data_IF_634006437498
#
_entry.id   IF_634006437498
#
_cell.length_a   1.000
_cell.length_b   1.000
_cell.length_c   1.000
_cell.angle_alpha   90.00
_cell.angle_beta   90.00
_cell.angle_gamma   90.00
#
_symmetry.space_group_name_H-M   'P 1'
#
loop_
_entity.id
_entity.type
_entity.pdbx_description
1 polymer ?
#
# COMPACT_ATOMS: atom_id res chain seq x y z
N UNK A 1 -33.02 -31.95 135.60
CA UNK A 1 -33.18 -30.80 135.39
C UNK A 1 -33.14 -30.69 134.16
N UNK A 2 -33.88 -29.86 133.17
CA UNK A 2 -34.31 -29.61 132.15
C UNK A 2 -33.97 -28.15 132.03
N UNK A 3 -32.92 -27.32 131.42
CA UNK A 3 -32.97 -26.81 130.75
C UNK A 3 -33.70 -25.83 129.31
N UNK A 4 -34.86 -25.33 129.52
CA UNK A 4 -35.23 -24.17 128.33
C UNK A 4 -34.25 -23.24 128.15
N UNK A 5 -33.35 -22.80 127.13
CA UNK A 5 -32.80 -21.59 126.44
C UNK A 5 -34.13 -21.32 125.70
N UNK A 6 -34.45 -19.91 126.07
CA UNK A 6 -34.99 -19.23 124.56
C UNK A 6 -34.26 -18.28 124.13
N UNK A 7 -33.83 -18.60 122.61
CA UNK A 7 -33.12 -17.71 122.06
C UNK A 7 -34.43 -16.62 121.14
N UNK A 8 -33.84 -15.22 121.71
CA UNK A 8 -34.66 -14.51 120.66
C UNK A 8 -33.88 -14.04 119.65
N UNK A 9 -34.91 -14.43 118.47
CA UNK A 9 -34.40 -14.10 116.98
C UNK A 9 -34.17 -12.76 116.72
N UNK A 10 -33.61 -12.20 116.13
CA UNK A 10 -33.41 -10.86 115.61
C UNK A 10 -34.21 -10.68 114.00
N UNK A 11 -35.32 -10.29 114.11
CA UNK A 11 -35.80 -10.09 112.42
C UNK A 11 -35.58 -9.43 111.52
N UNK A 12 -34.93 -9.72 110.43
CA UNK A 12 -34.31 -8.78 109.31
C UNK A 12 -35.43 -7.78 109.13
N UNK A 13 -34.44 -6.39 109.12
CA UNK A 13 -35.29 -4.97 109.01
C UNK A 13 -35.25 -4.79 107.33
N UNK A 14 -36.38 -4.65 106.67
CA UNK A 14 -36.31 -4.11 105.22
C UNK A 14 -37.07 -2.64 105.21
N UNK A 15 -35.97 -2.52 104.68
CA UNK A 15 -36.25 -0.88 104.35
C UNK A 15 -36.65 -0.87 102.93
N UNK A 16 -37.68 0.25 102.68
CA UNK A 16 -38.62 0.31 101.55
C UNK A 16 -38.09 1.84 100.99
N UNK A 17 -37.61 2.09 99.58
CA UNK A 17 -38.41 3.18 99.34
C UNK A 17 -39.09 3.26 97.75
N UNK A 18 -39.60 4.19 97.86
CA UNK A 18 -40.88 4.27 97.31
C UNK A 18 -40.61 5.91 96.36
N UNK A 19 -40.32 5.67 95.62
CA UNK A 19 -39.87 7.05 94.37
C UNK A 19 -39.63 6.95 92.94
N UNK A 20 -40.60 7.88 92.40
CA UNK A 20 -40.08 7.10 90.99
C UNK A 20 -38.80 7.93 90.30
N UNK A 21 -38.09 8.16 90.79
CA UNK A 21 -36.41 8.57 90.72
C UNK A 21 -35.33 8.45 92.02
N UNK A 22 -34.79 7.78 92.02
CA UNK A 22 -33.23 7.57 93.39
C UNK A 22 -32.41 8.41 93.29
N UNK A 23 -31.79 9.49 93.62
CA UNK A 23 -30.49 9.54 93.43
C UNK A 23 -29.68 9.84 94.92
N UNK A 24 -28.77 8.90 93.89
CA UNK A 24 -27.83 9.13 95.75
C UNK A 24 -26.65 9.97 95.18
N UNK A 25 -26.35 10.85 96.14
CA UNK A 25 -25.11 11.63 96.39
C UNK A 25 -24.28 11.39 97.83
N UNK A 26 -23.27 11.47 97.47
CA UNK A 26 -22.18 11.62 98.77
C UNK A 26 -21.08 12.47 98.73
N UNK A 27 -21.56 13.71 98.59
CA UNK A 27 -20.60 14.88 99.24
C UNK A 27 -19.92 14.92 100.22
N UNK A 28 -18.74 14.98 99.87
CA UNK A 28 -17.68 15.49 98.77
C UNK A 28 -17.36 14.16 97.54
N UNK A 29 -17.49 13.03 98.06
CA UNK A 29 -17.25 12.06 97.28
C UNK A 29 -18.06 11.55 96.72
N UNK A 30 -17.78 9.67 95.84
CA UNK A 30 -18.91 9.40 94.44
C UNK A 30 -20.07 8.65 95.86
N UNK A 31 -20.58 8.90 95.20
CA UNK A 31 -21.93 7.35 95.54
C UNK A 31 -21.87 6.49 94.55
N UNK A 32 -21.92 5.71 95.07
CA UNK A 32 -22.09 3.88 94.16
C UNK A 32 -23.52 3.18 94.76
N UNK A 33 -23.99 3.21 93.77
CA UNK A 33 -25.14 2.22 93.91
C UNK A 33 -24.78 0.52 93.92
N UNK A 34 -24.63 -0.07 94.72
CA UNK A 34 -24.14 -1.62 94.98
C UNK A 34 -25.32 -2.31 95.25
N UNK A 35 -25.95 -2.95 94.38
CA UNK A 35 -27.15 -3.89 94.54
C UNK A 35 -27.06 -5.41 94.56
N UNK A 36 -26.62 -5.52 96.04
CA UNK A 36 -26.11 -6.89 96.51
C UNK A 36 -27.39 -7.35 97.02
N UNK A 37 -27.78 -8.67 96.71
CA UNK A 37 -28.77 -9.87 97.21
C UNK A 37 -28.01 -10.87 97.65
N UNK A 38 -29.27 -12.24 98.58
CA UNK A 38 -28.55 -13.06 98.93
C UNK A 38 -28.29 -13.92 97.99
N UNK A 39 -28.28 -14.00 96.75
CA UNK A 39 -27.72 -14.74 95.77
C UNK A 39 -26.51 -14.65 95.07
N UNK A 40 -25.65 -13.26 96.19
CA UNK A 40 -24.78 -13.04 95.80
C UNK A 40 -23.48 -13.99 95.27
N UNK A 41 -23.42 -14.88 95.62
CA UNK A 41 -23.14 -15.94 94.93
C UNK A 41 -23.01 -16.18 93.50
N UNK A 42 -24.29 -16.11 92.92
CA UNK A 42 -24.74 -16.74 91.36
C UNK A 42 -24.20 -15.45 90.74
N UNK A 43 -22.81 -15.55 89.58
CA UNK A 43 -22.66 -14.71 88.46
C UNK A 43 -23.66 -15.02 87.89
N UNK A 44 -24.12 -13.67 87.46
CA UNK A 44 -25.46 -13.69 86.56
C UNK A 44 -25.81 -11.82 86.10
N UNK A 45 -27.01 -11.93 85.93
CA UNK A 45 -27.49 -10.88 85.38
C UNK A 45 -28.87 -10.49 86.24
N UNK A 46 -29.11 -9.36 86.63
CA UNK A 46 -30.40 -9.01 86.96
C UNK A 46 -31.30 -9.02 86.14
N UNK A 47 -32.14 -10.39 86.31
CA UNK A 47 -33.23 -11.04 85.77
C UNK A 47 -34.55 -10.44 86.66
N UNK A 48 -35.57 -8.92 85.64
CA UNK A 48 -37.08 -8.96 85.92
C UNK A 48 -37.77 -10.18 86.06
N UNK A 49 -38.21 -10.58 87.28
CA UNK A 49 -39.18 -11.81 87.65
C UNK A 49 -40.75 -11.86 87.46
N UNK A 50 -41.30 -10.33 86.87
CA UNK A 50 -42.37 -9.38 86.68
C UNK A 50 -42.32 -9.09 87.82
N UNK A 51 -43.66 -8.16 88.17
CA UNK A 51 -43.95 -7.27 89.32
C UNK A 51 -43.08 -6.83 89.64
N UNK A 52 -42.11 -5.95 89.15
CA UNK A 52 -41.07 -5.15 89.33
C UNK A 52 -39.91 -5.26 90.44
N UNK A 53 -39.91 -6.74 90.79
CA UNK A 53 -38.83 -6.86 90.90
C UNK A 53 -37.41 -8.31 89.79
N UNK A 54 -36.34 -8.05 91.00
CA UNK A 54 -35.37 -8.14 89.85
C UNK A 54 -34.49 -9.08 90.85
N UNK A 55 -34.05 -10.27 90.14
CA UNK A 55 -32.62 -11.07 91.07
C UNK A 55 -32.12 -11.51 90.53
N UNK A 56 -30.58 -11.56 90.96
CA UNK A 56 -29.79 -12.29 89.68
C UNK A 56 -29.73 -13.37 89.76
N UNK A 57 -29.67 -14.30 88.46
CA UNK A 57 -29.85 -15.11 87.46
C UNK A 57 -28.42 -15.53 86.89
N UNK A 58 -28.44 -16.38 87.09
CA UNK A 58 -27.18 -16.98 86.06
C UNK A 58 -28.05 -17.28 84.60
N UNK A 59 -26.97 -17.19 83.64
CA UNK A 59 -27.39 -17.60 81.53
C UNK A 59 -27.68 -18.69 81.95
N UNK A 60 -29.04 -18.83 81.68
CA UNK A 60 -28.94 -20.44 81.21
C UNK A 60 -28.34 -19.89 79.46
N UNK A 61 -27.60 -21.00 79.39
CA UNK A 61 -27.24 -21.38 77.83
C UNK A 61 -28.32 -22.83 77.10
N UNK A 62 -28.81 -22.26 76.14
CA UNK A 62 -30.18 -23.16 75.50
C UNK A 62 -29.02 -23.90 74.42
N UNK A 63 -28.45 -23.72 74.05
CA UNK A 63 -27.30 -24.69 73.30
C UNK A 63 -26.16 -23.40 72.64
N UNK A 64 -25.06 -24.26 72.09
CA UNK A 64 -24.13 -23.83 71.90
C UNK A 64 -23.68 -22.36 71.43
N UNK A 65 -24.80 -21.89 70.72
CA UNK A 65 -24.86 -20.07 70.21
C UNK A 65 -26.03 -19.66 70.45
N UNK A 66 -26.28 -20.06 71.77
CA UNK A 66 -28.25 -19.30 72.60
C UNK A 66 -28.27 -19.66 73.90
N UNK A 67 -28.71 -18.03 74.19
CA UNK A 67 -28.62 -17.93 76.01
C UNK A 67 -30.19 -16.93 75.92
N UNK A 68 -30.52 -18.02 77.07
CA UNK A 68 -31.54 -16.89 77.46
C UNK A 68 -31.61 -16.18 78.51
N UNK A 69 -32.74 -15.17 78.43
CA UNK A 69 -32.43 -13.62 78.88
C UNK A 69 -33.96 -13.11 79.58
N UNK A 70 -34.35 -13.69 80.44
CA UNK A 70 -35.51 -13.16 81.00
C UNK A 70 -36.78 -14.26 79.94
N UNK A 71 -37.65 -14.02 79.36
CA UNK A 71 -38.58 -14.52 78.55
C UNK A 71 -37.84 -14.69 76.91
N UNK A 72 -37.27 -13.77 76.71
CA UNK A 72 -36.07 -13.77 75.23
C UNK A 72 -35.16 -14.54 75.18
N UNK A 73 -34.67 -14.57 73.72
CA UNK A 73 -33.46 -15.31 73.74
C UNK A 73 -32.38 -14.60 72.99
N UNK A 74 -30.68 -14.52 73.19
CA UNK A 74 -30.18 -14.10 72.38
C UNK A 74 -29.48 -15.09 72.36
N UNK A 75 -29.45 -14.95 70.54
CA UNK A 75 -28.57 -16.47 69.33
C UNK A 75 -27.16 -15.06 69.43
N UNK A 76 -26.23 -15.98 69.99
CA UNK A 76 -24.76 -15.67 69.46
C UNK A 76 -23.87 -17.02 68.44
N UNK A 77 -24.78 -16.65 67.20
CA UNK A 77 -24.01 -17.80 66.53
C UNK A 77 -22.41 -17.50 66.06
N UNK A 78 -21.54 -18.17 66.97
CA UNK A 78 -20.34 -18.17 67.20
C UNK A 78 -20.05 -19.09 66.72
N UNK A 79 -19.56 -19.79 65.50
CA UNK A 79 -19.09 -21.25 64.96
C UNK A 79 -17.69 -21.01 64.70
N UNK A 80 -16.91 -21.17 65.79
CA UNK A 80 -14.94 -20.82 65.61
C UNK A 80 -14.71 -20.60 67.18
N UNK A 81 -13.18 -20.39 67.46
CA UNK A 81 -12.55 -20.21 68.53
C UNK A 81 -12.88 -18.79 69.01
N UNK A 82 -12.51 -18.11 70.15
CA UNK A 82 -12.89 -17.16 71.07
C UNK A 82 -12.89 -15.50 69.97
N UNK A 83 -11.56 -15.62 69.03
CA UNK A 83 -11.30 -14.50 68.06
C UNK A 83 -12.26 -14.37 67.26
N UNK A 84 -13.42 -15.01 67.22
CA UNK A 84 -14.73 -15.15 66.10
C UNK A 84 -15.14 -13.97 66.74
N UNK A 85 -15.61 -13.68 68.10
CA UNK A 85 -16.31 -12.66 68.18
C UNK A 85 -16.08 -11.51 68.25
N UNK A 86 -15.16 -10.77 67.87
CA UNK A 86 -14.90 -9.66 67.14
C UNK A 86 -14.66 -9.37 66.25
N UNK A 87 -14.98 -10.23 64.66
CA UNK A 87 -15.22 -10.36 63.57
C UNK A 87 -17.10 -10.37 63.06
N UNK A 88 -17.69 -10.71 63.92
CA UNK A 88 -19.12 -11.13 64.06
C UNK A 88 -19.93 -9.81 64.45
N UNK A 89 -19.03 -8.90 65.77
CA UNK A 89 -19.77 -7.70 65.68
C UNK A 89 -18.77 -6.46 64.95
N UNK A 90 -18.30 -6.50 64.14
CA UNK A 90 -17.74 -5.81 63.06
C UNK A 90 -18.75 -6.47 61.78
N UNK A 91 -19.35 -5.97 61.64
CA UNK A 91 -20.06 -6.36 60.26
C UNK A 91 -19.10 -6.45 59.17
N UNK A 92 -19.23 -7.68 58.24
CA UNK A 92 -18.39 -7.52 57.18
C UNK A 92 -17.46 -7.05 56.48
N UNK A 93 -16.55 -6.32 57.09
CA UNK A 93 -15.16 -5.87 56.86
C UNK A 93 -14.15 -6.72 56.17
N UNK A 94 -14.26 -6.27 55.08
CA UNK A 94 -13.06 -6.81 54.55
C UNK A 94 -13.80 -7.93 52.71
N UNK A 95 -14.36 -8.23 52.83
CA UNK A 95 -14.81 -8.97 51.63
C UNK A 95 -15.64 -8.37 50.48
N UNK A 96 -16.02 -7.29 50.66
CA UNK A 96 -16.99 -6.44 49.51
C UNK A 96 -16.32 -5.19 49.22
N UNK A 97 -16.78 -4.76 47.57
CA UNK A 97 -16.58 -3.88 47.15
C UNK A 97 -17.68 -2.45 47.81
N UNK A 98 -17.51 -1.75 49.00
CA UNK A 98 -18.22 -0.67 48.98
C UNK A 98 -18.80 0.25 48.12
N UNK A 99 -19.90 0.58 48.17
CA UNK A 99 -20.22 1.14 47.15
C UNK A 99 -20.17 2.80 47.94
N UNK A 100 -19.35 3.92 46.83
CA UNK A 100 -19.15 5.34 47.39
C UNK A 100 -17.38 4.65 47.64
N UNK A 101 -16.56 3.70 47.26
CA UNK A 101 -15.57 3.82 47.31
C UNK A 101 -14.44 2.77 48.05
N UNK A 102 -13.54 2.41 47.67
CA UNK A 102 -13.00 1.61 48.86
C UNK A 102 -11.04 2.44 48.90
N UNK A 103 -11.20 3.22 50.49
CA UNK A 103 -9.64 3.85 50.51
C UNK A 103 -8.56 2.83 50.94
N UNK A 104 -7.75 2.26 50.32
CA UNK A 104 -6.84 1.44 51.05
C UNK A 104 -5.59 2.34 51.10
N UNK A 105 -5.04 2.12 52.33
CA UNK A 105 -3.94 2.93 53.15
C UNK A 105 -2.13 2.23 52.83
N UNK A 106 -2.92 1.39 51.91
CA UNK A 106 -1.62 0.57 51.58
C UNK A 106 -2.19 -0.75 50.24
N UNK A 107 -1.25 -1.52 49.26
CA UNK A 107 -1.36 -1.88 47.98
C UNK A 107 -2.79 -2.60 48.15
N UNK A 108 -3.90 -3.05 47.78
CA UNK A 108 -5.22 -3.83 47.56
C UNK A 108 -4.74 -4.72 46.46
N UNK A 109 -4.83 -6.16 46.84
CA UNK A 109 -4.75 -7.46 46.32
C UNK A 109 -6.17 -7.72 45.90
N UNK A 110 -6.58 -7.82 44.49
CA UNK A 110 -7.80 -8.19 44.17
C UNK A 110 -7.52 -9.48 43.26
N UNK A 111 -8.09 -10.64 44.05
CA UNK A 111 -7.75 -11.78 42.73
C UNK A 111 -8.25 -13.27 43.71
N UNK A 112 -8.00 -14.13 42.97
CA UNK A 112 -8.77 -15.34 43.63
C UNK A 112 -7.70 -15.99 43.25
N UNK A 113 -7.70 -17.34 44.29
CA UNK A 113 -6.43 -18.03 44.44
C UNK A 113 -6.84 -19.47 43.99
N UNK A 114 -7.71 -19.67 44.21
CA UNK A 114 -8.58 -20.81 43.54
C UNK A 114 -8.77 -21.68 42.93
N UNK A 115 -8.28 -21.15 41.06
CA UNK A 115 -8.17 -21.34 39.98
C UNK A 115 -9.49 -21.60 39.41
N UNK A 116 -10.41 -20.50 39.76
CA UNK A 116 -11.20 -19.58 39.27
C UNK A 116 -10.96 -18.85 38.36
N UNK A 117 -11.92 -17.78 37.56
CA UNK A 117 -11.97 -16.85 36.85
C UNK A 117 -12.37 -15.70 37.68
N UNK A 118 -11.85 -14.54 37.61
CA UNK A 118 -12.34 -12.98 38.40
C UNK A 118 -13.10 -12.18 37.09
N UNK A 119 -14.02 -12.02 37.52
CA UNK A 119 -15.24 -11.71 36.90
C UNK A 119 -15.98 -10.18 37.27
N UNK A 120 -15.78 -9.00 36.31
CA UNK A 120 -16.16 -7.94 36.69
C UNK A 120 -17.93 -7.83 35.79
N UNK A 121 -18.80 -7.85 36.52
CA UNK A 121 -19.96 -7.79 35.62
C UNK A 121 -20.78 -6.65 35.84
N UNK A 122 -21.64 -6.01 34.60
CA UNK A 122 -22.32 -5.00 34.46
C UNK A 122 -23.74 -5.51 34.35
N UNK A 123 -24.93 -5.47 35.19
CA UNK A 123 -26.32 -5.87 34.82
C UNK A 123 -26.41 -7.66 34.65
N UNK A 124 -25.52 -8.24 35.57
CA UNK A 124 -25.43 -10.02 35.47
C UNK A 124 -24.50 -10.51 34.48
N UNK A 125 -24.38 -9.17 33.36
CA UNK A 125 -22.82 -9.69 32.33
C UNK A 125 -21.76 -9.29 32.70
N UNK A 126 -20.83 -10.52 32.11
CA UNK A 126 -19.53 -10.87 32.61
C UNK A 126 -19.06 -9.49 31.30
N UNK A 127 -18.12 -8.59 31.95
CA UNK A 127 -17.56 -7.62 30.77
C UNK A 127 -16.46 -7.20 30.37
N UNK A 128 -15.59 -7.46 31.99
CA UNK A 128 -13.96 -8.18 31.76
C UNK A 128 -13.87 -9.94 32.51
N UNK A 129 -13.22 -10.51 32.14
CA UNK A 129 -12.79 -11.65 32.77
C UNK A 129 -11.29 -11.70 32.40
N UNK A 130 -10.59 -12.11 33.47
CA UNK A 130 -9.04 -12.57 33.89
C UNK A 130 -9.60 -14.11 34.05
N UNK A 131 -9.15 -15.06 32.83
CA UNK A 131 -9.32 -16.51 33.07
C UNK A 131 -8.67 -17.32 34.05
N UNK A 132 -8.75 -18.32 34.64
CA UNK A 132 -7.84 -19.27 34.88
C UNK A 132 -6.29 -19.48 34.94
N UNK A 133 -6.37 -19.35 33.15
CA UNK A 133 -4.67 -19.34 32.87
C UNK A 133 -4.05 -18.15 32.40
N UNK A 134 -4.61 -16.79 32.94
CA UNK A 134 -3.88 -15.77 33.39
C UNK A 134 -4.42 -14.91 32.01
N UNK A 135 -5.61 -15.28 30.89
CA UNK A 135 -5.55 -14.62 29.71
C UNK A 135 -6.77 -13.19 30.26
N UNK A 136 -7.25 -12.22 29.87
CA UNK A 136 -8.03 -11.28 30.03
C UNK A 136 -8.51 -11.18 28.86
N UNK A 137 -10.19 -11.25 29.11
CA UNK A 137 -11.01 -10.87 27.73
C UNK A 137 -12.14 -9.63 28.46
N UNK A 138 -11.82 -8.95 27.51
CA UNK A 138 -13.31 -7.46 27.52
C UNK A 138 -14.28 -8.07 26.63
N UNK A 139 -15.38 -7.97 26.92
CA UNK A 139 -17.24 -8.16 26.40
C UNK A 139 -17.02 -9.39 25.78
N UNK A 140 -16.24 -10.21 25.50
CA UNK A 140 -16.36 -11.83 25.28
C UNK A 140 -15.58 -12.70 26.48
N UNK A 141 -16.45 -13.60 26.97
CA UNK A 141 -15.72 -14.52 28.28
C UNK A 141 -15.59 -16.14 27.38
N UNK A 142 -15.22 -16.54 26.04
CA UNK A 142 -15.05 -17.55 25.65
C UNK A 142 -13.75 -17.34 24.97
N UNK A 143 -12.54 -16.87 25.34
CA UNK A 143 -11.35 -16.60 24.34
C UNK A 143 -10.01 -17.42 25.25
N UNK A 144 -9.74 -18.30 23.98
CA UNK A 144 -8.94 -18.99 24.69
C UNK A 144 -7.37 -19.24 24.19
N UNK A 145 -6.76 -17.90 23.29
CA UNK A 145 -5.68 -18.14 22.98
C UNK A 145 -5.05 -16.85 22.43
N UNK A 146 -5.87 -15.85 23.71
CA UNK A 146 -5.04 -14.30 23.31
C UNK A 146 -5.25 -13.91 24.83
N UNK A 147 -3.67 -13.85 24.82
CA UNK A 147 -3.52 -12.83 26.25
C UNK A 147 -4.12 -11.57 27.00
N UNK A 148 -4.69 -10.62 25.66
CA UNK A 148 -5.64 -10.14 25.56
C UNK A 148 -6.47 -9.58 24.58
N UNK A 149 -7.97 -9.90 24.64
CA UNK A 149 -8.92 -10.04 23.97
C UNK A 149 -9.56 -9.06 23.99
N UNK A 150 -10.61 -8.02 23.66
CA UNK A 150 -11.34 -7.28 23.43
C UNK A 150 -12.26 -7.28 21.75
N UNK A 151 -13.42 -7.60 22.94
CA UNK A 151 -14.79 -7.89 21.88
C UNK A 151 -15.08 -6.49 21.20
N UNK A 152 -14.68 -6.07 20.20
CA UNK A 152 -14.88 -4.93 19.25
C UNK A 152 -13.95 -3.98 18.91
N UNK A 153 -14.08 -2.77 19.23
CA UNK A 153 -13.23 -1.83 18.74
C UNK A 153 -12.79 -1.33 20.15
N UNK A 154 -10.77 -1.35 19.90
CA UNK A 154 -9.96 -1.25 20.48
C UNK A 154 -9.45 0.36 20.47
N UNK A 155 -9.39 1.62 21.42
CA UNK A 155 -9.16 3.02 20.77
C UNK A 155 -7.92 2.58 21.86
N UNK A 156 -6.90 3.50 21.11
CA UNK A 156 -5.47 3.71 21.81
C UNK A 156 -4.98 5.04 21.42
N UNK A 157 -4.84 5.90 22.45
CA UNK A 157 -4.60 6.87 22.01
C UNK A 157 -3.31 7.40 21.80
N UNK A 158 -2.53 6.85 22.78
CA UNK A 158 -0.53 7.01 22.46
C UNK A 158 -0.35 6.56 21.85
N UNK A 159 0.88 5.45 22.65
CA UNK A 159 1.58 4.35 21.71
C UNK A 159 1.22 2.97 21.65
N UNK A 160 0.79 2.57 20.46
CA UNK A 160 0.39 0.58 20.75
C UNK A 160 2.04 0.09 20.49
N UNK A 161 2.82 -0.49 20.98
CA UNK A 161 4.30 -1.08 20.69
C UNK A 161 3.72 -2.81 20.82
N UNK A 162 3.95 -3.22 19.65
CA UNK A 162 4.08 -4.79 19.80
C UNK A 162 4.91 -5.43 18.63
N UNK A 163 5.74 -6.51 19.27
CA UNK A 163 6.77 -7.01 18.33
C UNK A 163 6.12 -7.95 16.93
N UNK A 164 4.79 -8.10 16.88
CA UNK A 164 4.30 -8.76 15.65
C UNK A 164 2.85 -7.69 16.04
N UNK A 165 2.24 -7.25 14.60
CA UNK A 165 0.80 -7.25 14.71
C UNK A 165 0.62 -7.91 13.48
N UNK A 166 -0.58 -8.57 13.60
CA UNK A 166 -1.43 -9.82 12.91
C UNK A 166 -2.47 -9.26 12.49
N UNK A 167 -2.81 -8.84 11.39
CA UNK A 167 -4.70 -7.91 11.13
C UNK A 167 -4.96 -9.02 10.50
N UNK A 168 -5.98 -10.30 10.29
CA UNK A 168 -6.43 -11.10 9.47
C UNK A 168 -7.06 -9.98 8.20
N UNK A 169 -8.01 -8.70 8.57
CA UNK A 169 -8.90 -8.08 7.25
C UNK A 169 -7.75 -7.36 6.66
N UNK A 170 -7.99 -5.95 7.49
CA UNK A 170 -7.37 -4.83 7.46
C UNK A 170 -6.88 -4.01 8.58
N UNK A 171 -5.46 -3.53 8.33
CA UNK A 171 -5.08 -2.26 9.42
C UNK A 171 -5.47 -0.97 8.96
N UNK A 172 -6.09 -0.35 9.00
CA UNK A 172 -6.62 1.49 8.89
C UNK A 172 -5.76 1.79 10.03
N UNK A 173 -4.73 2.80 9.21
CA UNK A 173 -3.77 3.62 10.17
C UNK A 173 -4.32 4.84 9.47
N UNK A 174 -5.67 6.06 10.02
CA UNK A 174 -6.04 7.16 10.35
C UNK A 174 -4.83 7.58 10.65
N UNK A 175 -3.80 8.44 10.07
CA UNK A 175 -3.11 9.69 11.15
C UNK A 175 -3.72 10.76 11.24
N UNK A 176 -4.14 11.76 11.85
CA UNK A 176 -4.47 12.74 12.43
C UNK A 176 -3.78 14.03 11.62
N UNK A 177 -4.02 14.86 11.00
CA UNK A 177 -3.18 15.90 10.04
C UNK A 177 -2.51 16.40 10.71
N UNK A 178 -1.14 16.00 10.22
CA UNK A 178 -0.01 16.46 10.68
C UNK A 178 1.32 15.57 9.95
N UNK A 179 2.17 15.60 8.92
CA UNK A 179 3.10 14.58 8.43
C UNK A 179 3.30 13.28 9.39
N UNK A 180 2.32 12.23 9.29
CA UNK A 180 2.74 10.88 9.95
C UNK A 180 4.14 10.45 9.17
N UNK A 181 5.34 10.33 10.05
CA UNK A 181 5.77 9.37 9.47
C UNK A 181 5.78 7.78 10.06
N UNK A 182 5.52 6.96 8.84
CA UNK A 182 4.97 5.72 8.84
C UNK A 182 6.35 4.98 8.69
N UNK A 183 7.03 5.16 9.86
CA UNK A 183 8.95 4.08 9.75
C UNK A 183 8.03 2.15 9.61
N UNK A 184 7.77 1.83 8.46
CA UNK A 184 8.18 0.52 8.69
C UNK A 184 9.92 0.35 8.09
N UNK A 185 10.07 -0.15 9.61
CA UNK A 185 11.67 -0.95 9.01
C UNK A 185 11.76 -2.70 8.83
N UNK A 186 10.78 -2.76 7.33
CA UNK A 186 11.19 -4.31 7.29
C UNK A 186 12.35 -4.73 6.71
N UNK A 187 12.63 -6.23 7.41
CA UNK A 187 13.69 -6.70 6.62
C UNK A 187 13.22 -7.27 5.43
N UNK A 188 14.15 -7.45 5.02
CA UNK A 188 13.76 -7.47 3.29
C UNK A 188 13.16 -8.45 2.90
N UNK A 189 12.93 -9.63 3.28
CA UNK A 189 12.35 -10.69 2.69
C UNK A 189 10.58 -10.67 3.16
N UNK A 190 9.99 -10.26 3.30
CA UNK A 190 8.85 -10.43 4.13
C UNK A 190 7.30 -9.42 3.28
N UNK A 191 8.04 -8.10 2.59
CA UNK A 191 7.40 -7.42 2.12
C UNK A 191 6.35 -7.61 0.76
N UNK A 192 6.36 -8.96 0.02
CA UNK A 192 5.74 -9.34 -1.27
C UNK A 192 4.37 -9.21 -0.81
N UNK A 193 4.14 -8.02 -0.95
CA UNK A 193 2.75 -8.26 -0.79
C UNK A 193 1.13 -7.00 -0.09
N UNK A 194 1.93 -5.97 0.93
CA UNK A 194 1.15 -5.54 1.87
C UNK A 194 0.86 -4.03 1.51
N UNK A 195 1.43 -3.40 0.29
CA UNK A 195 0.89 -2.06 0.30
C UNK A 195 0.37 -1.68 -1.42
N UNK A 196 -1.27 -1.64 -0.83
CA UNK A 196 -2.11 -1.27 -1.59
C UNK A 196 -2.73 -0.26 -0.94
N UNK A 197 -2.54 0.93 -1.41
CA UNK A 197 -3.10 2.52 -0.76
C UNK A 197 -3.77 2.75 -1.85
N UNK A 198 -5.11 3.50 -1.37
CA UNK A 198 -6.16 4.23 -2.18
C UNK A 198 -6.40 5.53 -1.43
N UNK A 199 -5.25 6.01 -1.08
CA UNK A 199 -6.04 7.59 -0.53
C UNK A 199 -5.14 8.28 -1.04
N UNK A 200 -5.28 9.60 -1.80
CA UNK A 200 -4.06 10.92 -2.52
C UNK A 200 -3.75 10.97 -1.41
N UNK A 201 -2.93 10.69 -0.72
CA UNK A 201 -1.35 11.36 0.00
C UNK A 201 -0.41 10.61 -0.28
N UNK A 202 0.56 11.30 -0.91
CA UNK A 202 1.83 10.64 -1.45
C UNK A 202 2.80 9.78 -0.23
N UNK A 203 2.52 8.60 -0.39
CA UNK A 203 3.57 7.55 0.52
C UNK A 203 5.10 7.93 0.10
N UNK A 204 5.95 8.31 0.80
CA UNK A 204 7.10 8.22 0.68
C UNK A 204 7.52 7.32 1.43
N UNK A 205 8.26 6.31 0.69
CA UNK A 205 8.85 4.91 1.35
C UNK A 205 10.06 5.60 1.07
N UNK A 206 10.84 5.88 2.10
CA UNK A 206 12.35 6.15 2.67
C UNK A 206 13.14 4.53 2.74
N UNK A 207 13.81 4.10 1.74
CA UNK A 207 14.71 2.77 2.27
C UNK A 207 16.07 3.78 3.06
N UNK A 208 16.25 3.34 4.13
CA UNK A 208 17.37 3.47 5.08
C UNK A 208 18.73 2.26 4.40
N UNK A 209 18.87 2.37 3.56
CA UNK A 209 19.75 1.23 3.11
C UNK A 209 20.77 1.37 4.25
N UNK A 210 21.69 0.88 5.17
CA UNK A 210 22.66 1.22 5.95
C UNK A 210 24.17 0.92 5.06
N UNK A 211 24.27 0.05 3.88
CA UNK A 211 24.96 0.06 2.93
C UNK A 211 25.12 0.33 1.81
N UNK A 212 25.57 1.03 1.49
CA UNK A 212 26.23 1.94 -0.34
C UNK A 212 25.99 1.03 -1.64
N UNK A 213 24.43 0.72 -1.61
CA UNK A 213 24.05 -0.44 -2.61
C UNK A 213 22.83 0.65 -3.13
N UNK A 214 23.19 1.36 -4.77
CA UNK A 214 22.01 2.22 -4.88
C UNK A 214 21.36 0.96 -5.61
N UNK A 215 19.72 1.74 -5.18
CA UNK A 215 18.65 0.63 -5.83
C UNK A 215 18.04 1.04 -6.90
N UNK A 216 18.23 -0.29 -7.68
CA UNK A 216 17.64 0.30 -9.32
C UNK A 216 16.43 0.16 -9.64
N UNK A 217 15.18 -0.17 -8.57
CA UNK A 217 13.74 -0.85 -9.38
C UNK A 217 12.71 0.20 -8.18
N UNK A 218 12.55 1.36 -8.69
CA UNK A 218 11.46 2.56 -8.27
C UNK A 218 10.40 2.25 -8.70
N UNK A 219 9.44 0.72 -8.64
CA UNK A 219 8.24 0.25 -9.18
C UNK A 219 7.18 1.04 -8.49
N UNK A 220 7.02 2.39 -9.04
CA UNK A 220 5.65 3.91 -8.75
C UNK A 220 4.60 3.36 -9.52
N UNK A 221 3.54 2.38 -8.82
CA UNK A 221 2.71 2.31 -9.03
C UNK A 221 1.45 3.43 -8.61
N UNK A 222 1.14 4.34 -9.40
CA UNK A 222 -0.01 5.41 -9.26
C UNK A 222 -1.32 4.88 -9.80
N UNK A 223 -2.39 4.36 -9.11
CA UNK A 223 -3.63 3.45 -9.02
C UNK A 223 -4.29 5.21 -9.27
N UNK A 224 -4.42 5.84 -9.86
CA UNK A 224 -5.13 6.81 -9.88
C UNK A 224 -6.13 6.92 -11.51
N UNK A 225 -7.46 6.73 -11.06
CA UNK A 225 -8.24 6.48 -12.49
C UNK A 225 -7.84 7.71 -13.74
N UNK A 226 -7.01 8.53 -13.41
CA UNK A 226 -6.65 9.28 -14.52
C UNK A 226 -5.81 8.85 -15.42
N UNK A 227 -5.62 8.42 -16.27
CA UNK A 227 -4.67 7.70 -17.34
C UNK A 227 -3.17 8.24 -17.18
N UNK A 228 -2.41 9.16 -16.63
CA UNK A 228 -1.15 10.00 -16.98
C UNK A 228 -0.84 10.02 -15.44
N UNK A 229 0.69 8.97 -15.44
CA UNK A 229 1.49 9.17 -14.63
C UNK A 229 2.21 10.74 -15.04
N UNK A 230 1.91 11.44 -14.12
CA UNK A 230 2.83 12.60 -13.75
C UNK A 230 4.26 12.50 -12.96
N UNK A 231 5.59 12.71 -13.72
CA UNK A 231 6.63 12.50 -13.30
C UNK A 231 6.77 13.86 -13.07
N UNK A 232 6.36 14.10 -12.01
CA UNK A 232 6.33 15.88 -11.83
C UNK A 232 7.43 15.74 -11.17
N UNK A 233 8.93 16.94 -11.66
CA UNK A 233 9.76 17.62 -10.82
C UNK A 233 9.60 18.34 -9.19
N UNK A 234 10.41 17.93 -8.32
CA UNK A 234 9.83 18.64 -7.13
C UNK A 234 10.76 19.45 -7.12
N UNK A 235 10.86 20.62 -6.56
CA UNK A 235 11.49 21.90 -6.31
C UNK A 235 13.08 22.35 -6.82
N UNK A 236 13.74 20.78 -6.96
CA UNK A 236 15.14 20.98 -6.39
C UNK A 236 15.83 20.74 -8.22
N UNK A 237 16.68 21.78 -8.10
CA UNK A 237 17.78 21.99 -9.58
C UNK A 237 18.38 20.90 -10.02
N UNK A 238 18.07 19.52 -9.69
CA UNK A 238 19.15 18.26 -10.97
C UNK A 238 18.15 17.71 -11.61
N UNK A 239 18.80 17.70 -12.27
CA UNK A 239 17.56 16.94 -13.75
C UNK A 239 17.92 15.31 -13.64
N UNK A 240 16.92 14.45 -13.61
CA UNK A 240 17.01 13.29 -13.53
C UNK A 240 18.17 12.72 -13.95
N UNK A 241 19.02 11.73 -14.00
CA UNK A 241 19.90 11.12 -14.51
C UNK A 241 19.10 10.15 -14.67
N UNK A 242 19.05 9.31 -16.16
CA UNK A 242 18.69 8.56 -16.27
C UNK A 242 19.52 7.62 -16.45
N UNK A 243 20.12 6.68 -15.65
CA UNK A 243 21.30 5.48 -15.89
C UNK A 243 20.90 4.49 -17.21
N UNK A 244 22.05 3.74 -17.95
CA UNK A 244 21.76 3.19 -18.73
C UNK A 244 20.88 2.06 -18.94
N UNK A 245 20.25 1.44 -17.59
CA UNK A 245 20.03 -0.10 -17.43
C UNK A 245 18.82 -0.03 -17.06
N UNK A 246 18.04 1.49 -17.21
CA UNK A 246 16.84 1.89 -17.00
C UNK A 246 15.39 1.32 -18.33
N UNK A 247 14.61 -0.01 -17.94
CA UNK A 247 14.14 -0.46 -18.81
C UNK A 247 12.46 0.03 -18.91
N UNK A 248 11.86 0.81 -19.12
CA UNK A 248 10.42 0.98 -19.07
C UNK A 248 9.06 0.78 -20.12
N UNK A 249 8.91 -0.53 -18.87
CA UNK A 249 8.44 -1.42 -19.51
C UNK A 249 6.81 -0.48 -19.81
N UNK A 250 5.96 0.13 -20.65
CA UNK A 250 4.83 0.54 -20.40
C UNK A 250 3.74 0.03 -22.13
N UNK A 251 2.53 -0.40 -21.45
CA UNK A 251 1.49 -0.48 -23.12
C UNK A 251 0.67 0.99 -22.26
N UNK A 252 0.98 2.05 -23.57
CA UNK A 252 0.12 3.20 -23.55
C UNK A 252 1.39 4.30 -23.92
N UNK A 253 1.30 5.43 -24.36
CA UNK A 253 1.76 6.49 -25.12
C UNK A 253 2.18 7.24 -23.79
N UNK A 254 3.93 7.10 -23.97
CA UNK A 254 4.12 8.50 -23.19
C UNK A 254 4.03 9.98 -23.69
N UNK A 255 3.21 10.63 -22.71
CA UNK A 255 3.13 12.20 -23.09
C UNK A 255 4.14 12.35 -22.23
N UNK A 256 4.80 13.30 -22.95
CA UNK A 256 5.50 14.40 -21.84
C UNK A 256 4.59 15.65 -22.05
N UNK A 257 3.83 16.12 -21.41
CA UNK A 257 3.23 17.54 -21.09
C UNK A 257 4.25 18.19 -20.71
N UNK A 258 4.69 19.54 -21.09
CA UNK A 258 5.38 20.68 -20.47
C UNK A 258 4.29 21.77 -20.69
N UNK A 259 3.86 22.70 -19.88
CA UNK A 259 2.80 23.36 -20.07
C UNK A 259 3.57 25.02 -20.41
N UNK A 260 5.41 24.71 -20.91
CA UNK A 260 5.45 25.41 -21.94
C UNK A 260 6.47 25.32 -23.43
N UNK A 261 6.18 26.47 -23.75
CA UNK A 261 6.06 26.41 -25.50
C UNK A 261 7.69 25.69 -26.06
N UNK A 262 8.51 25.58 -25.07
CA UNK A 262 10.02 25.14 -25.70
C UNK A 262 9.92 23.65 -26.25
N UNK A 263 10.73 23.46 -27.30
CA UNK A 263 10.89 21.86 -27.97
C UNK A 263 12.26 21.15 -26.70
N UNK A 264 11.54 20.23 -26.16
CA UNK A 264 12.67 19.41 -25.75
C UNK A 264 12.89 17.99 -26.31
N UNK A 265 14.47 17.93 -26.36
CA UNK A 265 14.95 16.36 -27.66
C UNK A 265 14.83 15.70 -26.30
N UNK A 266 14.05 14.85 -26.54
CA UNK A 266 14.25 13.27 -25.73
C UNK A 266 15.73 12.55 -26.74
N UNK A 267 16.61 12.70 -25.80
CA UNK A 267 18.03 12.01 -26.09
C UNK A 267 17.79 10.55 -25.34
N UNK A 268 17.23 9.23 -26.64
CA UNK A 268 17.51 8.06 -25.85
C UNK A 268 19.05 7.37 -26.23
N UNK A 269 19.48 7.07 -25.87
CA UNK A 269 20.69 6.32 -25.95
C UNK A 269 20.62 4.82 -25.85
N UNK A 270 20.55 4.45 -26.74
CA UNK A 270 19.89 2.72 -27.02
C UNK A 270 18.80 2.31 -27.83
N UNK A 271 19.10 1.08 -28.40
CA UNK A 271 18.15 0.52 -29.57
C UNK A 271 16.51 0.73 -29.11
N UNK A 272 15.75 1.85 -29.71
CA UNK A 272 14.65 1.87 -29.74
C UNK A 272 13.55 1.03 -30.11
N UNK A 273 13.29 -0.27 -29.35
CA UNK A 273 12.28 -1.41 -30.12
C UNK A 273 10.69 -0.69 -29.85
N UNK A 274 10.31 -0.44 -31.14
CA UNK A 274 8.94 -0.16 -31.58
C UNK A 274 8.37 -1.52 -32.10
N UNK A 275 7.14 -2.06 -31.09
CA UNK A 275 6.91 -3.27 -31.31
C UNK A 275 5.83 -2.85 -32.54
N UNK A 276 6.03 -3.04 -33.87
CA UNK A 276 5.05 -2.48 -34.92
C UNK A 276 3.38 -3.24 -34.46
N UNK A 277 3.22 -4.22 -33.69
CA UNK A 277 1.84 -4.27 -33.08
C UNK A 277 0.93 -3.32 -32.51
N UNK A 278 1.82 -2.39 -31.94
CA UNK A 278 1.59 -1.56 -30.76
C UNK A 278 1.27 0.37 -31.08
N UNK A 279 1.16 -0.22 -32.37
CA UNK A 279 1.24 1.86 -32.87
C UNK A 279 -0.11 1.65 -33.31
N UNK A 280 -0.99 2.67 -31.59
CA UNK A 280 -2.02 3.46 -32.22
C UNK A 280 -2.06 4.11 -33.91
N UNK A 281 -3.45 4.09 -34.48
CA UNK A 281 -3.51 4.94 -35.46
C UNK A 281 -3.11 6.41 -35.35
N UNK A 282 -1.66 6.85 -35.71
CA UNK A 282 -2.16 8.42 -35.78
C UNK A 282 -2.05 8.94 -36.55
N UNK A 283 -3.36 9.37 -36.65
CA UNK A 283 -4.27 9.95 -37.15
C UNK A 283 -3.74 11.24 -37.80
N UNK A 284 -3.15 12.52 -36.90
CA UNK A 284 -2.91 13.57 -36.96
C UNK A 284 -1.42 13.81 -36.39
N UNK A 285 -0.95 13.49 -37.53
CA UNK A 285 0.72 14.07 -37.29
C UNK A 285 0.87 15.38 -37.81
N UNK A 286 0.31 16.66 -36.93
CA UNK A 286 0.65 18.02 -36.98
C UNK A 286 1.90 18.07 -37.17
N UNK A 287 2.36 18.26 -38.34
CA UNK A 287 3.71 19.17 -38.83
C UNK A 287 5.08 19.16 -38.25
N UNK A 288 4.87 17.99 -37.53
CA UNK A 288 6.00 17.24 -36.63
C UNK A 288 7.10 16.74 -37.15
N UNK A 289 8.38 17.04 -37.71
CA UNK A 289 9.39 16.17 -38.44
C UNK A 289 10.16 15.59 -37.48
N UNK A 290 10.66 13.88 -38.35
CA UNK A 290 11.01 13.10 -37.47
C UNK A 290 13.08 13.81 -37.98
N UNK A 291 13.70 14.22 -37.10
CA UNK A 291 14.83 14.23 -36.98
C UNK A 291 15.61 13.15 -37.35
N UNK A 292 16.47 12.40 -38.49
CA UNK A 292 17.90 11.37 -37.75
C UNK A 292 18.85 12.22 -37.25
N UNK A 293 19.43 11.79 -37.17
CA UNK A 293 20.82 12.60 -36.87
C UNK A 293 21.99 11.20 -37.24
N UNK A 294 22.66 11.81 -38.13
CA UNK A 294 23.77 10.44 -38.66
C UNK A 294 24.78 10.68 -37.75
N UNK A 295 24.93 9.14 -37.23
CA UNK A 295 26.18 9.19 -36.01
C UNK A 295 27.54 9.41 -36.59
N UNK A 296 27.70 9.33 -37.80
CA UNK A 296 28.92 9.30 -38.52
C UNK A 296 29.42 10.51 -38.67
N UNK A 297 28.30 11.55 -39.46
CA UNK A 297 28.77 12.88 -39.97
C UNK A 297 27.77 13.74 -38.87
N UNK A 298 27.59 13.47 -37.79
CA UNK A 298 27.04 14.59 -37.30
C UNK A 298 25.63 15.34 -37.62
N UNK A 299 25.31 15.32 -38.69
CA UNK A 299 24.19 15.86 -39.38
C UNK A 299 22.88 16.06 -39.56
N UNK A 300 22.27 16.35 -39.56
CA UNK A 300 20.54 16.29 -38.78
C UNK A 300 20.22 16.25 -40.64
N UNK A 301 19.90 15.12 -40.97
CA UNK A 301 19.33 14.71 -41.87
C UNK A 301 17.27 15.18 -41.62
N UNK A 302 16.92 15.85 -42.46
CA UNK A 302 15.28 16.06 -42.34
C UNK A 302 15.18 15.00 -43.62
N UNK A 303 14.13 14.64 -43.32
CA UNK A 303 13.33 13.14 -43.98
C UNK A 303 11.72 13.89 -43.97
N UNK A 304 11.32 14.32 -44.79
CA UNK A 304 9.83 14.86 -44.91
C UNK A 304 8.90 13.12 -44.97
N UNK A 305 8.90 12.72 -44.41
CA UNK A 305 7.61 11.38 -44.28
C UNK A 305 6.57 11.71 -45.01
N UNK A 306 6.53 12.31 -46.37
CA UNK A 306 4.98 12.50 -46.49
C UNK A 306 4.36 11.37 -46.77
N UNK A 307 3.27 10.85 -46.01
CA UNK A 307 1.80 10.21 -46.09
C UNK A 307 1.46 9.53 -47.28
N UNK A 308 1.86 9.87 -48.65
CA UNK A 308 1.49 9.63 -49.57
C UNK A 308 2.70 8.47 -50.56
N UNK A 309 3.63 8.29 -49.83
CA UNK A 309 4.75 7.63 -49.80
C UNK A 309 5.37 6.37 -50.01
N UNK A 310 3.71 5.33 -50.32
CA UNK A 310 3.75 3.95 -49.86
C UNK A 310 4.70 3.14 -51.13
N UNK A 311 5.54 4.18 -51.38
CA UNK A 311 6.50 3.29 -52.48
C UNK A 311 7.51 2.37 -51.63
N UNK A 312 7.15 1.62 -51.03
CA UNK A 312 8.29 0.25 -51.12
C UNK A 312 9.68 -0.26 -52.08
N UNK A 313 8.99 0.89 -53.28
CA UNK A 313 10.70 0.82 -53.80
C UNK A 313 11.02 1.85 -54.36
N UNK A 314 11.33 3.28 -53.65
CA UNK A 314 12.57 4.44 -53.44
C UNK A 314 13.49 4.06 -52.94
N UNK A 315 14.42 3.17 -52.36
CA UNK A 315 15.42 2.61 -51.38
C UNK A 315 16.46 1.92 -52.63
N UNK A 316 16.59 2.48 -54.24
CA UNK A 316 17.55 1.87 -55.03
C UNK A 316 17.30 3.02 -56.14
N UNK A 317 18.46 4.34 -56.04
CA UNK A 317 18.69 5.15 -57.18
C UNK A 317 18.18 5.13 -58.12
N UNK A 318 16.73 5.56 -58.49
CA UNK A 318 15.80 6.16 -59.05
C UNK A 318 15.85 7.43 -59.83
N UNK A 319 16.53 7.61 -61.28
CA UNK A 319 16.17 8.76 -61.82
C UNK A 319 15.68 9.01 -62.57
N UNK A 320 14.57 10.55 -62.49
CA UNK A 320 13.71 10.59 -63.03
C UNK A 320 13.59 11.55 -63.64
N UNK A 321 12.81 12.00 -65.16
CA UNK A 321 12.98 12.88 -66.13
C UNK A 321 11.59 12.86 -66.95
N UNK A 322 11.59 14.12 -67.13
CA UNK A 322 10.38 14.49 -67.65
C UNK A 322 10.45 14.94 -69.37
N UNK A 323 10.26 14.56 -70.40
CA UNK A 323 10.59 14.90 -71.58
C UNK A 323 9.32 15.42 -72.68
N UNK A 324 9.19 16.97 -73.06
CA UNK A 324 8.47 17.65 -74.40
C UNK A 324 8.27 17.37 -75.42
N UNK A 325 9.42 16.61 -76.07
CA UNK A 325 9.96 16.87 -77.37
C UNK A 325 10.42 15.41 -77.77
N UNK A 326 10.82 14.93 -79.06
CA UNK A 326 11.45 13.84 -79.16
C UNK A 326 13.14 14.15 -79.69
N UNK A 327 13.64 14.79 -78.55
CA UNK A 327 14.81 14.82 -78.51
C UNK A 327 15.23 13.98 -77.55
N UNK A 328 16.68 13.39 -77.94
CA UNK A 328 17.47 12.87 -76.96
C UNK A 328 17.86 13.29 -75.48
N UNK A 329 17.48 13.10 -74.58
CA UNK A 329 17.79 13.56 -73.13
C UNK A 329 18.34 12.26 -72.34
N UNK A 330 19.42 12.80 -71.37
CA UNK A 330 20.05 11.79 -70.42
C UNK A 330 19.16 11.92 -69.36
N UNK A 331 18.32 10.54 -68.78
CA UNK A 331 17.98 10.08 -67.94
C UNK A 331 18.76 10.03 -66.51
N UNK A 332 20.02 8.75 -66.97
CA UNK A 332 21.22 8.81 -65.96
C UNK A 332 22.03 8.73 -66.80
N UNK A 333 23.41 8.40 -66.12
CA UNK A 333 25.06 7.89 -66.20
C UNK A 333 25.42 7.18 -65.34
N UNK A 334 25.99 6.06 -66.15
CA UNK A 334 27.26 5.51 -65.22
C UNK A 334 28.80 5.42 -65.85
N UNK A 335 29.48 5.54 -64.87
CA UNK A 335 31.25 5.88 -65.01
C UNK A 335 31.94 4.43 -64.87
N UNK A 336 32.03 3.85 -65.59
CA UNK A 336 32.75 2.49 -65.44
C UNK A 336 34.25 3.10 -64.98
N UNK A 337 34.91 2.17 -63.98
CA UNK A 337 36.55 2.46 -63.18
C UNK A 337 37.38 1.59 -64.49
N UNK A 338 38.79 2.52 -64.58
CA UNK A 338 39.81 2.16 -65.70
C UNK A 338 39.96 0.34 -65.56
N UNK A 339 40.01 -0.78 -66.17
CA UNK A 339 39.81 -2.17 -66.17
C UNK A 339 39.17 -2.71 -65.61
N UNK A 340 37.77 -1.87 -65.64
CA UNK A 340 36.39 -2.84 -65.42
C UNK A 340 35.40 -3.09 -66.86
N UNK A 341 35.31 -5.02 -66.91
CA UNK A 341 34.14 -5.04 -67.78
C UNK A 341 33.10 -5.63 -67.66
N UNK A 342 31.85 -5.10 -68.11
CA UNK A 342 30.63 -5.69 -67.47
C UNK A 342 29.35 -5.74 -68.84
N UNK A 343 28.42 -5.79 -67.79
CA UNK A 343 27.21 -5.63 -68.14
C UNK A 343 25.84 -4.74 -67.66
N UNK A 344 25.84 -3.45 -68.52
CA UNK A 344 24.59 -2.61 -67.92
C UNK A 344 23.50 -3.18 -68.61
N UNK A 345 22.63 -3.10 -67.94
CA UNK A 345 20.73 -3.39 -67.64
C UNK A 345 20.22 -2.56 -67.46
N UNK A 346 19.39 -1.97 -67.85
CA UNK A 346 18.30 -0.82 -68.00
C UNK A 346 16.87 -0.87 -68.55
N UNK A 347 16.10 -1.03 -67.12
CA UNK A 347 14.71 -0.80 -67.43
C UNK A 347 14.26 0.30 -66.75
N UNK A 348 13.68 0.71 -68.15
CA UNK A 348 12.88 2.32 -68.27
C UNK A 348 11.36 2.20 -68.55
N UNK A 349 10.60 3.06 -67.73
CA UNK A 349 9.31 2.91 -67.88
C UNK A 349 8.94 4.72 -68.61
N UNK A 350 8.29 3.99 -69.79
CA UNK A 350 7.77 5.65 -69.98
C UNK A 350 6.25 5.65 -69.57
N UNK A 351 5.61 6.91 -68.73
CA UNK A 351 4.03 7.12 -68.46
C UNK A 351 3.73 8.58 -70.17
N UNK A 352 3.03 8.29 -70.55
CA UNK A 352 2.42 9.29 -70.76
C UNK A 352 1.75 10.53 -69.88
N UNK A 353 1.27 11.75 -70.09
CA UNK A 353 0.76 12.44 -69.55
C UNK A 353 -0.61 12.32 -69.21
N UNK A 354 -1.26 11.12 -69.82
CA UNK A 354 -2.76 11.02 -69.07
C UNK A 354 -2.55 9.88 -67.86
N UNK A 355 -1.35 9.26 -67.61
CA UNK A 355 -1.23 8.54 -66.70
C UNK A 355 -1.63 6.99 -67.17
N UNK A 356 -2.38 7.01 -68.43
CA UNK A 356 -2.89 5.69 -68.95
C UNK A 356 -1.58 4.77 -69.78
N UNK A 357 -1.06 5.65 -70.78
CA UNK A 357 -0.71 5.19 -71.73
C UNK A 357 1.12 5.03 -71.18
N UNK A 358 1.58 3.81 -71.41
CA UNK A 358 2.95 3.12 -70.86
C UNK A 358 3.62 2.43 -71.57
N UNK A 359 4.89 2.83 -71.70
CA UNK A 359 5.85 1.91 -72.86
C UNK A 359 7.01 1.27 -71.19
N UNK A 360 7.49 0.07 -71.61
CA UNK A 360 8.51 -0.74 -70.91
C UNK A 360 9.75 -0.73 -72.35
N UNK A 361 11.33 -0.61 -71.60
CA UNK A 361 12.21 -1.31 -72.38
C UNK A 361 13.24 -1.87 -71.45
N UNK A 362 13.63 -3.17 -72.04
CA UNK A 362 14.30 -3.59 -70.80
C UNK A 362 16.01 -3.58 -72.02
N UNK A 363 16.39 -2.71 -71.85
CA UNK A 363 17.95 -2.54 -72.52
C UNK A 363 18.76 -3.17 -72.08
N UNK A 364 19.96 -3.92 -72.40
CA UNK A 364 21.26 -4.45 -71.97
C UNK A 364 22.52 -3.83 -72.74
N UNK A 365 23.52 -3.71 -72.67
CA UNK A 365 25.04 -3.25 -73.51
C UNK A 365 26.35 -3.58 -72.58
N UNK A 366 26.71 -4.96 -73.39
CA UNK A 366 28.32 -5.24 -72.53
C UNK A 366 29.67 -4.11 -72.58
N UNK A 367 29.96 -3.53 -72.10
CA UNK A 367 31.29 -2.60 -71.70
C UNK A 367 32.74 -3.08 -71.28
N UNK A 368 33.48 -2.33 -71.69
CA UNK A 368 34.94 -2.24 -71.19
C UNK A 368 35.21 -1.16 -70.97
N UNK A 369 36.40 -0.33 -69.96
CA UNK A 369 36.86 0.73 -69.68
C UNK A 369 38.05 0.66 -69.99
N UNK A 370 38.76 0.84 -70.71
CA UNK A 370 40.85 1.02 -70.75
C UNK A 370 40.44 2.44 -70.62
N UNK A 371 41.85 3.44 -70.32
CA UNK A 371 42.67 4.28 -69.51
C UNK A 371 41.88 5.16 -71.21
N UNK A 372 41.10 5.77 -70.60
CA UNK A 372 40.70 7.32 -71.65
C UNK A 372 39.81 6.56 -72.84
N UNK A 373 39.02 5.78 -72.43
CA UNK A 373 38.02 4.80 -73.99
C UNK A 373 37.45 3.84 -72.89
N UNK A 374 36.34 3.95 -73.84
CA UNK A 374 34.76 3.26 -73.22
C UNK A 374 34.58 2.77 -74.60
N UNK A 375 34.09 1.04 -74.66
CA UNK A 375 33.93 0.27 -76.16
C UNK A 375 32.65 -0.65 -75.21
N UNK A 376 31.57 -0.15 -76.39
CA UNK A 376 30.04 -0.74 -75.84
C UNK A 376 30.36 -1.86 -77.20
N UNK A 377 29.49 -2.75 -76.24
CA UNK A 377 28.82 -3.92 -77.22
C UNK A 377 27.58 -3.31 -78.22
N UNK A 378 26.62 -4.33 -78.94
CA UNK A 378 25.76 -3.49 -79.61
C UNK A 378 24.94 -3.68 -78.64
N UNK A 379 23.75 -3.01 -78.31
CA UNK A 379 22.76 -2.86 -77.50
C UNK A 379 21.94 -4.12 -78.01
N UNK A 380 21.04 -4.57 -77.11
CA UNK A 380 20.18 -6.08 -76.80
C UNK A 380 19.39 -5.58 -76.26
N UNK A 381 17.91 -5.85 -76.50
CA UNK A 381 16.77 -5.83 -75.60
C UNK A 381 16.70 -6.97 -75.15
N UNK A 382 16.22 -7.34 -73.80
CA UNK A 382 16.66 -8.38 -72.67
C UNK A 382 15.37 -9.20 -73.13
N UNK A 383 14.19 -7.97 -73.25
CA UNK A 383 13.34 -8.31 -73.66
C UNK A 383 12.09 -7.73 -75.13
N UNK A 384 11.21 -8.48 -75.68
CA UNK A 384 10.79 -7.49 -76.60
C UNK A 384 9.86 -6.17 -75.63
N UNK A 385 10.49 -4.62 -76.41
CA UNK A 385 10.05 -3.79 -75.73
C UNK A 385 8.55 -3.13 -75.56
N UNK A 386 7.77 -3.20 -74.29
CA UNK A 386 6.50 -3.22 -74.64
C UNK A 386 5.75 -2.00 -74.66
N UNK A 387 5.42 -1.14 -75.56
CA UNK A 387 4.92 0.26 -76.04
C UNK A 387 3.51 0.13 -76.14
N UNK A 388 2.68 0.89 -75.95
CA UNK A 388 1.11 1.50 -76.16
C UNK A 388 1.13 2.29 -77.39
N UNK A 389 0.24 2.32 -78.03
CA UNK A 389 0.02 2.82 -79.43
C UNK A 389 0.51 4.36 -79.10
N UNK A 390 0.20 4.82 -78.56
CA UNK A 390 -0.06 6.66 -77.91
C UNK A 390 1.58 7.00 -77.61
N UNK A 391 2.46 6.04 -77.40
CA UNK A 391 3.87 6.42 -77.24
C UNK A 391 4.90 5.37 -78.17
N UNK A 392 4.56 4.81 -79.86
CA UNK A 392 4.98 4.18 -79.99
C UNK A 392 6.31 4.98 -81.34
N UNK A 393 6.91 5.97 -80.88
CA UNK A 393 7.82 7.15 -80.95
C UNK A 393 8.69 7.06 -79.99
N UNK A 394 8.47 6.77 -78.84
CA UNK A 394 9.61 6.64 -77.92
C UNK A 394 10.12 5.84 -77.97
N UNK A 395 11.53 5.96 -77.98
CA UNK A 395 13.21 5.37 -77.73
C UNK A 395 13.96 5.28 -76.59
N UNK A 396 14.24 4.12 -76.30
CA UNK A 396 15.90 4.18 -75.66
C UNK A 396 17.23 3.36 -75.88
N UNK A 397 17.86 4.37 -75.60
CA UNK A 397 19.29 4.04 -76.27
C UNK A 397 20.44 4.20 -75.31
N UNK A 398 20.96 3.74 -75.61
CA UNK A 398 22.82 3.46 -74.28
C UNK A 398 23.93 3.73 -74.79
N UNK A 399 24.33 4.97 -74.97
CA UNK A 399 25.74 5.35 -76.11
C UNK A 399 26.48 6.03 -75.13
N UNK A 400 28.10 6.03 -75.05
CA UNK A 400 29.08 6.19 -75.06
C UNK A 400 28.98 8.19 -74.93
N UNK A 401 29.15 8.83 -74.12
CA UNK A 401 29.53 10.20 -73.70
C UNK A 401 31.06 10.80 -72.87
N UNK A 402 31.71 11.15 -73.69
CA UNK A 402 33.32 10.97 -72.89
C UNK A 402 33.90 9.43 -71.58
N UNK A 403 33.55 9.77 -70.85
CA UNK A 403 33.64 8.83 -70.16
C UNK A 403 32.58 7.86 -69.17
N UNK A 404 31.55 8.40 -69.69
CA UNK A 404 30.32 7.84 -69.27
C UNK A 404 29.73 6.98 -70.26
N UNK A 405 28.46 6.22 -69.86
CA UNK A 405 27.51 5.34 -70.47
C UNK A 405 26.41 6.02 -69.97
N UNK A 406 25.69 6.52 -71.37
CA UNK A 406 24.62 7.71 -71.02
C UNK A 406 23.39 6.96 -71.44
N UNK A 407 22.56 6.52 -70.52
CA UNK A 407 20.74 5.92 -70.63
C UNK A 407 19.83 7.16 -71.30
N UNK A 408 19.93 7.28 -72.56
CA UNK A 408 19.25 8.20 -72.79
C UNK A 408 17.65 7.69 -73.40
N UNK A 409 17.07 8.84 -73.05
CA UNK A 409 15.52 8.46 -73.21
C UNK A 409 14.90 9.72 -74.47
N UNK A 410 14.39 9.13 -75.29
CA UNK A 410 13.66 10.28 -76.32
C UNK A 410 12.07 10.15 -76.24
N UNK A 411 10.91 11.19 -76.03
CA UNK A 411 10.15 11.05 -75.99
C UNK A 411 8.95 11.65 -77.46
N UNK A 412 8.28 11.77 -77.03
CA UNK A 412 7.27 12.18 -78.68
C UNK A 412 7.26 13.76 -78.69
N UNK A 413 7.43 14.58 -79.63
CA UNK A 413 7.22 15.77 -79.66
C UNK A 413 5.85 16.42 -79.60
N UNK A 414 5.83 17.45 -78.37
CA UNK A 414 4.59 18.03 -78.19
C UNK A 414 3.95 17.35 -77.07
N UNK A 415 4.05 16.46 -76.60
CA UNK A 415 3.67 15.21 -75.82
C UNK A 415 4.53 15.40 -74.16
N UNK A 416 4.49 15.19 -73.71
CA UNK A 416 5.04 15.52 -71.95
C UNK A 416 5.09 13.75 -71.56
N UNK A 417 5.96 13.55 -71.46
CA UNK A 417 6.33 11.81 -71.09
C UNK A 417 6.98 11.68 -69.93
N UNK A 418 6.45 11.22 -69.05
CA UNK A 418 7.29 11.24 -67.60
C UNK A 418 8.25 9.68 -67.25
N UNK A 419 9.59 9.91 -67.67
CA UNK A 419 10.59 8.72 -67.33
C UNK A 419 11.05 8.22 -66.16
N UNK A 420 10.97 6.93 -65.95
CA UNK A 420 11.73 6.55 -64.58
C UNK A 420 12.69 4.91 -65.22
N UNK A 421 13.70 4.97 -64.79
CA UNK A 421 15.03 4.34 -65.19
C UNK A 421 15.34 4.03 -63.66
N UNK A 422 15.77 2.60 -63.79
CA UNK A 422 16.38 1.50 -63.10
C UNK A 422 17.51 0.94 -63.83
N UNK A 423 18.48 0.85 -63.12
CA UNK A 423 20.20 0.17 -64.21
C UNK A 423 20.59 -0.59 -63.03
N UNK A 424 21.19 -1.70 -63.53
CA UNK A 424 21.78 -3.03 -62.88
C UNK A 424 23.32 -3.18 -63.42
N UNK A 425 24.10 -2.54 -62.96
CA UNK A 425 25.86 -3.26 -63.45
C UNK A 425 25.96 -4.64 -63.02
N UNK A 426 26.39 -5.37 -63.76
CA UNK A 426 27.24 -6.87 -63.25
C UNK A 426 28.65 -6.48 -63.95
N UNK A 427 29.64 -6.48 -63.24
CA UNK A 427 30.64 -6.51 -63.29
C UNK A 427 31.51 -7.41 -63.07
N UNK A 428 32.01 -8.00 -64.64
CA UNK A 428 32.65 -9.07 -64.17
C UNK A 428 34.27 -8.75 -64.32
N UNK A 429 35.05 -8.81 -63.20
CA UNK A 429 36.77 -8.86 -62.77
C UNK A 429 37.28 -10.35 -63.29
N UNK A 430 37.98 -10.44 -64.42
CA UNK A 430 38.84 -11.05 -64.45
C UNK A 430 39.81 -11.40 -63.95
#
# INVERSE_FOLDING_TARGET
>A
MSFLISQTLHAQSVYKLRADSVLLTNPPGNAELIIENSTKQVPGVLYNKGNGRTEFRRFVQLSDSSFALGTDTIRVNISGSARSVYDSMVFYQNKYFQQGGNSFGTTATIGINEGRALNLRTNGIDRIRIHTNGLVSIGDTNVTSSLLYVAGNMSIRDQFTAPTITASNKLYAAVASGFPRFYVQPSIDDMKGMIGTSVGGGVIIKWNNPEGSYNTDLGWASSSNSEKLRIGRYTNNVSPVFTPSMVLWRTGGITVNSETKTPRILYIRGSVGINKDSLPLINEIGTNQFLVQDTTTGQLGRTNLSPTDNSLFDLAGKNSLQTSNASATTISSFAPVNGQAGLLECRIIAQGADGATIAVFNKSISFRKKAGAIYLGSLTSLQPDEIDAGLAGCSVDLLQSGNNILVQVSGLAASSIYWKANYNVVINTL
#
